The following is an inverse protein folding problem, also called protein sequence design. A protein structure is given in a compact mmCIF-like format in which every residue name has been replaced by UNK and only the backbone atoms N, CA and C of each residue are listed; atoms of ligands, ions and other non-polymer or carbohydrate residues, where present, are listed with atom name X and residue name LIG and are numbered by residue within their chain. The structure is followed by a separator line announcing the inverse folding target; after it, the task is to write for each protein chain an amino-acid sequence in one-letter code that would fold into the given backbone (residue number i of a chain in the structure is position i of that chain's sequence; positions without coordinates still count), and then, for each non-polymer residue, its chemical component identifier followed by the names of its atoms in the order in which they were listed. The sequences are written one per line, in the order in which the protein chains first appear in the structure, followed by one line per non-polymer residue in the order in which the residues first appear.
data_IF_450578572081
#
_entry.id   IF_450578572081
#
_cell.length_a   1.000
_cell.length_b   1.000
_cell.length_c   1.000
_cell.angle_alpha   90.00
_cell.angle_beta   90.00
_cell.angle_gamma   90.00
#
_symmetry.space_group_name_H-M   'P 1'
#
loop_
_entity.id
_entity.type
_entity.pdbx_description
1 polymer ?
#
# COMPACT_ATOMS: atom_id res chain seq x y z
N UNK A 1 37.08 29.93 22.43
CA UNK A 1 37.18 30.57 24.10
C UNK A 1 35.84 31.22 25.09
N UNK A 2 35.70 31.10 25.66
CA UNK A 2 33.99 31.55 26.48
C UNK A 2 33.08 31.08 25.48
N UNK A 3 32.05 29.88 26.66
CA UNK A 3 32.27 29.21 27.63
C UNK A 3 30.80 28.38 27.86
N UNK A 4 30.74 27.04 28.55
CA UNK A 4 29.89 25.93 28.44
C UNK A 4 28.16 26.86 29.40
N UNK A 5 27.27 26.21 28.86
CA UNK A 5 26.27 26.13 29.95
C UNK A 5 25.52 25.23 30.31
N UNK A 6 25.88 23.91 30.65
CA UNK A 6 25.11 22.77 31.03
C UNK A 6 23.61 22.84 32.43
N UNK A 7 22.61 22.55 32.03
CA UNK A 7 21.41 22.30 32.80
C UNK A 7 19.88 22.35 32.88
N UNK A 8 19.32 21.49 32.21
CA UNK A 8 19.19 20.49 33.71
C UNK A 8 17.16 19.94 33.61
N UNK A 9 17.22 18.78 33.31
CA UNK A 9 15.96 18.24 33.69
C UNK A 9 14.52 18.63 33.69
N UNK A 10 13.31 18.00 33.82
CA UNK A 10 12.52 17.20 34.52
C UNK A 10 11.59 16.31 33.43
N UNK A 11 11.87 14.74 33.41
CA UNK A 11 10.37 14.01 33.65
C UNK A 11 9.43 14.36 34.89
N UNK A 12 8.13 13.76 34.42
CA UNK A 12 7.20 13.27 34.59
C UNK A 12 6.21 12.59 34.16
N UNK A 13 6.17 11.25 35.08
CA UNK A 13 4.82 9.92 34.58
C UNK A 13 4.04 10.99 34.78
N UNK A 14 2.72 9.85 34.77
CA UNK A 14 1.28 9.85 35.11
C UNK A 14 1.19 8.07 34.55
N UNK A 15 1.11 7.31 35.37
CA UNK A 15 0.12 5.85 35.16
C UNK A 15 -1.14 6.37 36.02
N UNK A 16 -2.16 5.12 35.88
CA UNK A 16 -3.01 4.75 36.85
C UNK A 16 -4.30 4.55 35.61
N UNK A 17 -4.04 2.97 35.48
CA UNK A 17 -5.24 1.89 35.63
C UNK A 17 -6.32 1.66 35.59
N UNK A 18 -7.15 0.93 34.79
CA UNK A 18 -7.54 -0.15 34.68
C UNK A 18 -9.02 -0.53 35.35
N UNK A 19 -9.48 -2.18 34.45
CA UNK A 19 -10.49 -3.11 34.62
C UNK A 19 -11.90 -2.52 33.86
N UNK A 20 -12.64 -3.86 33.11
CA UNK A 20 -12.43 -4.85 32.93
C UNK A 20 -14.05 -5.85 32.59
N UNK A 21 -13.84 -6.63 32.31
CA UNK A 21 -14.76 -7.75 31.51
C UNK A 21 -14.76 -8.06 30.05
N UNK A 22 -15.19 -9.02 29.84
CA UNK A 22 -15.56 -10.19 30.16
C UNK A 22 -15.76 -11.40 28.86
N UNK A 23 -14.95 -12.24 28.78
CA UNK A 23 -15.23 -13.40 27.60
C UNK A 23 -16.39 -14.26 28.10
N UNK A 24 -16.59 -15.22 27.00
CA UNK A 24 -16.93 -16.29 27.09
C UNK A 24 -16.41 -17.02 26.53
N UNK A 25 -16.00 -18.47 26.39
CA UNK A 25 -15.30 -19.51 26.35
C UNK A 25 -16.60 -20.26 25.29
N UNK A 26 -16.55 -21.24 23.99
CA UNK A 26 -16.81 -22.54 24.05
C UNK A 26 -15.95 -23.37 23.60
N UNK A 27 -15.18 -24.26 23.83
CA UNK A 27 -14.49 -25.46 23.36
C UNK A 27 -15.09 -26.88 22.99
N UNK A 28 -14.77 -26.97 21.68
CA UNK A 28 -14.86 -28.74 21.75
C UNK A 28 -13.74 -29.13 20.59
N UNK A 29 -12.66 -29.80 21.00
CA UNK A 29 -12.35 -31.40 21.03
C UNK A 29 -13.05 -32.13 20.08
N UNK A 30 -12.99 -32.70 18.76
CA UNK A 30 -11.41 -33.28 18.76
C UNK A 30 -11.52 -34.76 18.19
N UNK A 31 -10.76 -35.66 17.44
CA UNK A 31 -10.14 -36.99 16.79
C UNK A 31 -11.57 -37.38 16.14
N UNK A 32 -11.06 -38.56 15.35
CA UNK A 32 -9.89 -39.26 15.15
C UNK A 32 -10.35 -40.40 13.78
N UNK A 33 -9.57 -40.59 13.26
CA UNK A 33 -9.21 -41.74 12.23
C UNK A 33 -10.60 -42.59 11.95
N UNK A 34 -9.88 -43.37 10.26
CA UNK A 34 -10.07 -44.84 10.18
C UNK A 34 -11.67 -45.47 9.86
N UNK A 35 -11.85 -45.90 8.54
CA UNK A 35 -11.64 -47.00 8.40
C UNK A 35 -12.12 -47.57 7.01
N UNK A 36 -11.68 -48.59 6.39
CA UNK A 36 -11.62 -49.37 4.92
C UNK A 36 -13.03 -50.35 4.96
N UNK A 37 -13.81 -50.12 4.16
CA UNK A 37 -14.16 -51.70 3.59
C UNK A 37 -15.69 -51.53 2.54
N UNK A 38 -15.36 -51.61 1.21
CA UNK A 38 -16.24 -52.44 0.32
C UNK A 38 -17.64 -52.26 -0.41
N UNK A 39 -17.17 -51.87 -1.61
CA UNK A 39 -17.80 -52.75 -2.65
C UNK A 39 -19.22 -53.05 -2.39
N UNK A 40 -20.73 -52.99 -2.98
CA UNK A 40 -21.69 -53.54 -3.88
C UNK A 40 -22.16 -53.02 -4.49
N UNK A 41 -22.71 -52.70 -5.07
CA UNK A 41 -23.70 -52.85 -6.48
C UNK A 41 -25.26 -52.57 -6.29
N UNK A 42 -25.58 -51.93 -7.33
CA UNK A 42 -27.55 -51.87 -8.07
C UNK A 42 -28.42 -51.56 -7.07
N UNK A 43 -28.94 -50.23 -7.55
CA UNK A 43 -30.04 -50.07 -7.99
C UNK A 43 -30.02 -48.29 -8.46
N UNK A 44 -30.78 -47.90 -9.96
CA UNK A 44 -31.05 -47.44 -10.10
C UNK A 44 -32.25 -46.89 -9.43
N UNK A 45 -32.92 -45.25 -8.91
CA UNK A 45 -33.75 -44.67 -8.66
C UNK A 45 -33.73 -43.00 -8.91
N UNK A 46 -33.89 -43.07 -10.27
CA UNK A 46 -33.72 -41.66 -11.09
C UNK A 46 -34.69 -40.81 -10.17
N UNK A 47 -34.25 -40.27 -9.53
CA UNK A 47 -34.98 -38.75 -9.23
C UNK A 47 -34.72 -37.57 -9.80
N UNK A 48 -35.69 -37.83 -10.89
CA UNK A 48 -35.69 -36.44 -11.57
C UNK A 48 -36.57 -35.38 -11.22
N UNK A 49 -35.76 -34.83 -10.53
CA UNK A 49 -35.56 -33.33 -10.39
C UNK A 49 -35.87 -32.50 -11.56
N UNK A 50 -36.89 -31.97 -12.17
CA UNK A 50 -36.78 -31.33 -13.21
C UNK A 50 -35.90 -29.80 -12.74
N UNK A 51 -35.14 -29.53 -12.83
CA UNK A 51 -34.31 -28.03 -13.11
C UNK A 51 -35.10 -27.49 -13.89
N UNK A 52 -36.28 -26.63 -13.32
CA UNK A 52 -36.67 -25.57 -14.15
C UNK A 52 -35.18 -24.66 -14.59
N UNK A 53 -34.45 -25.20 -15.84
CA UNK A 53 -33.15 -24.75 -16.38
C UNK A 53 -33.52 -22.95 -16.86
N UNK A 54 -33.42 -21.82 -15.69
CA UNK A 54 -33.29 -20.44 -15.83
C UNK A 54 -32.24 -19.99 -16.44
N UNK A 55 -32.82 -19.74 -17.81
CA UNK A 55 -31.67 -19.34 -19.12
C UNK A 55 -31.23 -18.40 -18.82
N UNK A 56 -30.36 -18.41 -18.12
CA UNK A 56 -29.20 -17.58 -17.51
C UNK A 56 -28.33 -16.97 -18.92
N UNK A 57 -29.04 -16.26 -19.64
CA UNK A 57 -28.02 -15.07 -20.95
C UNK A 57 -26.68 -15.21 -20.58
N UNK A 58 -26.04 -15.80 -21.32
CA UNK A 58 -24.73 -16.01 -21.78
C UNK A 58 -23.77 -14.37 -21.09
N UNK A 59 -23.24 -14.36 -20.24
CA UNK A 59 -22.55 -12.97 -20.02
C UNK A 59 -21.69 -12.51 -20.72
N UNK A 60 -21.29 -11.74 -21.72
CA UNK A 60 -20.55 -11.89 -22.49
C UNK A 60 -18.87 -11.26 -21.61
N UNK A 61 -18.14 -12.22 -22.56
CA UNK A 61 -16.79 -12.30 -22.27
C UNK A 61 -16.12 -10.68 -21.95
N UNK A 62 -15.49 -9.65 -20.66
CA UNK A 62 -15.22 -8.65 -20.47
C UNK A 62 -14.03 -8.22 -22.03
N UNK A 63 -14.29 -7.94 -22.43
CA UNK A 63 -13.10 -6.75 -23.30
C UNK A 63 -11.76 -6.78 -22.83
N UNK A 64 -10.80 -8.05 -23.56
CA UNK A 64 -9.47 -7.98 -23.11
C UNK A 64 -8.58 -7.23 -23.48
N UNK A 65 -7.97 -6.38 -22.05
CA UNK A 65 -7.29 -5.31 -22.55
C UNK A 65 -6.07 -5.73 -23.15
N UNK A 66 -6.14 -5.15 -25.07
CA UNK A 66 -4.63 -5.23 -25.33
C UNK A 66 -3.30 -4.81 -25.21
N UNK A 67 -3.69 -3.76 -24.15
CA UNK A 67 -1.76 -3.18 -24.45
C UNK A 67 -1.18 -3.37 -22.72
N UNK A 68 -0.15 -3.99 -23.37
CA UNK A 68 0.93 -4.44 -22.72
C UNK A 68 1.28 -2.81 -22.16
N UNK A 69 2.14 -2.75 -21.38
CA UNK A 69 2.41 -1.97 -20.89
C UNK A 69 4.19 -1.71 -21.92
N UNK A 70 4.56 -1.11 -22.54
CA UNK A 70 6.08 -1.15 -23.76
C UNK A 70 6.45 0.27 -23.42
N UNK A 71 7.69 0.54 -23.52
CA UNK A 71 8.55 1.62 -23.42
C UNK A 71 8.23 2.77 -23.87
N UNK A 72 6.81 2.71 -24.76
CA UNK A 72 6.55 4.06 -25.56
C UNK A 72 5.28 4.08 -24.91
N UNK A 73 4.54 3.87 -23.66
CA UNK A 73 3.47 4.44 -22.94
C UNK A 73 3.84 5.52 -22.69
N UNK A 74 2.32 6.26 -23.02
CA UNK A 74 2.79 7.74 -22.46
C UNK A 74 2.62 8.55 -21.09
N UNK A 75 3.86 8.70 -20.21
CA UNK A 75 4.21 9.23 -19.20
C UNK A 75 5.79 8.57 -18.97
N UNK A 76 6.41 7.37 -19.68
CA UNK A 76 7.48 6.79 -18.92
C UNK A 76 8.27 7.75 -20.27
N UNK A 77 8.73 8.62 -20.38
CA UNK A 77 9.52 9.44 -20.99
C UNK A 77 10.98 9.10 -20.63
N UNK A 78 12.05 8.33 -21.67
CA UNK A 78 13.41 7.98 -21.39
C UNK A 78 14.72 9.13 -21.06
N UNK A 79 13.92 10.37 -20.51
CA UNK A 79 14.14 11.39 -19.65
C UNK A 79 13.81 11.09 -17.92
N UNK A 80 12.93 10.26 -17.90
CA UNK A 80 12.56 10.15 -16.48
C UNK A 80 13.41 8.68 -15.94
N UNK A 81 13.04 7.92 -17.02
CA UNK A 81 13.97 6.50 -16.67
C UNK A 81 15.51 6.91 -16.51
N UNK A 82 16.60 8.05 -17.27
CA UNK A 82 17.41 8.12 -17.28
C UNK A 82 17.81 9.07 -15.42
N UNK A 83 16.67 9.44 -15.11
CA UNK A 83 16.83 10.71 -13.92
C UNK A 83 16.60 9.29 -12.71
N UNK A 84 15.64 8.67 -12.77
CA UNK A 84 15.39 7.35 -11.97
C UNK A 84 16.88 6.67 -11.72
N UNK A 85 17.45 6.12 -12.75
CA UNK A 85 18.95 5.46 -12.77
C UNK A 85 19.97 6.43 -11.69
N UNK A 86 19.90 7.72 -12.49
CA UNK A 86 20.87 8.79 -11.35
C UNK A 86 20.51 9.22 -9.72
N UNK A 87 18.91 8.94 -9.39
CA UNK A 87 18.86 9.24 -8.09
C UNK A 87 18.72 7.66 -7.77
N UNK A 88 18.37 6.51 -7.92
CA UNK A 88 18.39 5.27 -7.38
C UNK A 88 19.89 4.79 -7.00
N UNK A 89 20.26 4.43 -6.03
CA UNK A 89 21.78 3.92 -5.02
C UNK A 89 21.23 2.95 -4.37
N UNK A 90 22.14 2.65 -3.27
CA UNK A 90 22.05 1.47 -2.64
C UNK A 90 20.98 1.86 -1.22
N UNK A 91 21.28 3.04 -0.85
CA UNK A 91 20.26 4.02 0.61
C UNK A 91 19.24 4.33 0.06
N UNK A 92 19.17 4.62 -1.43
CA UNK A 92 17.85 5.39 -1.45
C UNK A 92 17.06 4.74 -3.06
N UNK A 93 15.57 4.45 -2.45
CA UNK A 93 14.96 3.77 -3.78
C UNK A 93 14.28 5.01 -4.37
N UNK A 94 13.83 4.83 -5.40
CA UNK A 94 12.91 6.11 -6.16
C UNK A 94 11.77 5.60 -6.83
N UNK A 95 10.80 5.99 -6.61
CA UNK A 95 9.47 5.69 -6.63
C UNK A 95 8.85 6.68 -7.83
N UNK A 96 7.84 6.07 -8.46
CA UNK A 96 7.46 6.62 -9.85
C UNK A 96 6.05 7.13 -9.71
N UNK A 97 5.88 8.24 -9.23
CA UNK A 97 4.31 8.63 -9.14
C UNK A 97 3.71 9.95 -9.75
N UNK A 98 2.30 9.59 -10.54
CA UNK A 98 1.59 10.22 -11.15
C UNK A 98 1.11 11.22 -10.57
N UNK A 99 1.60 12.60 -10.41
CA UNK A 99 1.40 14.03 -10.15
C UNK A 99 0.15 14.73 -10.85
N UNK A 100 -1.45 14.40 -10.35
CA UNK A 100 -2.88 14.65 -10.83
C UNK A 100 -2.47 16.48 -11.24
N UNK A 101 -1.65 17.08 -10.30
CA UNK A 101 -1.97 18.70 -10.63
C UNK A 101 -0.97 19.14 -11.83
N UNK A 102 0.38 18.47 -11.44
CA UNK A 102 1.42 18.37 -13.08
C UNK A 102 1.01 17.58 -14.32
N UNK A 103 0.28 17.01 -14.05
CA UNK A 103 -0.63 15.69 -15.24
C UNK A 103 1.18 15.20 -15.68
N UNK A 104 1.95 14.48 -14.51
CA UNK A 104 3.04 14.31 -15.58
C UNK A 104 3.97 13.26 -14.39
N UNK A 105 4.55 12.48 -14.32
CA UNK A 105 5.09 11.51 -13.69
C UNK A 105 6.09 12.07 -12.74
N UNK A 106 6.54 11.92 -11.79
CA UNK A 106 7.37 12.54 -10.56
C UNK A 106 8.64 11.53 -10.16
N UNK A 107 9.26 11.26 -10.23
CA UNK A 107 10.40 9.98 -9.82
C UNK A 107 10.76 11.05 -8.48
N UNK A 108 10.57 10.08 -7.06
CA UNK A 108 10.45 10.74 -5.74
C UNK A 108 11.18 9.61 -5.34
N UNK A 109 12.74 10.58 -4.69
CA UNK A 109 14.09 9.56 -3.86
C UNK A 109 13.56 9.47 -2.55
N UNK A 110 13.18 8.42 -2.17
CA UNK A 110 12.81 7.48 -0.38
C UNK A 110 14.27 6.97 -0.17
N UNK A 111 14.51 7.53 1.04
CA UNK A 111 15.79 6.79 2.05
C UNK A 111 15.10 5.19 2.49
N UNK A 112 15.65 4.50 1.92
CA UNK A 112 15.13 3.17 2.64
C UNK A 112 15.16 2.98 3.87
N UNK A 113 16.45 3.36 4.52
CA UNK A 113 16.52 3.72 6.20
C UNK A 113 15.23 3.65 6.72
N UNK A 114 14.64 4.46 6.49
CA UNK A 114 13.66 5.17 6.80
C UNK A 114 11.75 4.30 6.97
N UNK A 115 12.06 3.79 6.03
CA UNK A 115 10.60 2.71 5.36
C UNK A 115 11.07 1.65 6.32
N UNK A 116 12.23 0.79 5.93
CA UNK A 116 12.70 -0.72 6.07
C UNK A 116 12.67 -0.90 7.73
N UNK A 117 13.11 0.16 8.25
CA UNK A 117 13.33 0.38 9.97
C UNK A 117 12.20 0.83 10.46
N UNK A 118 11.37 1.02 9.87
CA UNK A 118 9.71 1.64 10.75
C UNK A 118 8.97 1.01 11.46
N UNK A 119 8.70 0.94 12.50
CA UNK A 119 7.93 0.21 13.31
C UNK A 119 5.91 0.10 12.65
N UNK A 120 5.99 1.24 12.68
CA UNK A 120 5.09 1.45 11.81
C UNK A 120 4.52 0.61 10.13
N UNK A 121 3.38 -0.08 9.67
CA UNK A 121 3.97 -0.53 8.53
C UNK A 121 3.31 0.51 6.91
N UNK A 122 2.86 1.38 7.02
CA UNK A 122 2.32 2.21 6.55
C UNK A 122 3.05 3.72 6.61
N UNK A 123 4.12 4.36 5.99
CA UNK A 123 4.87 5.28 6.67
C UNK A 123 4.37 6.33 5.32
N UNK A 124 4.11 8.03 6.20
CA UNK A 124 3.64 8.82 5.05
C UNK A 124 4.89 9.13 4.72
N UNK A 125 5.04 9.62 3.85
CA UNK A 125 6.84 10.38 2.95
C UNK A 125 5.88 11.62 2.20
N UNK A 126 6.37 12.85 2.58
CA UNK A 126 6.20 13.73 1.72
C UNK A 126 6.84 14.67 1.07
N UNK A 127 6.57 14.67 -0.52
CA UNK A 127 7.58 15.08 -0.97
C UNK A 127 7.17 16.68 -1.53
N UNK A 128 7.90 17.19 -1.37
CA UNK A 128 7.56 18.98 -2.32
C UNK A 128 8.59 18.97 -3.54
N UNK A 129 7.33 19.16 -4.49
CA UNK A 129 8.11 19.71 -6.00
C UNK A 129 7.44 20.63 -6.58
N UNK A 130 8.22 21.39 -7.56
CA UNK A 130 7.80 22.54 -9.01
C UNK A 130 7.19 21.69 -10.14
N UNK A 131 5.52 22.65 -10.63
CA UNK A 131 5.59 22.04 -11.48
C UNK A 131 6.50 23.10 -13.00
N UNK A 132 6.46 21.86 -13.85
CA UNK A 132 7.81 22.65 -14.86
C UNK A 132 6.74 23.18 -15.99
N UNK A 133 5.79 23.26 -16.27
CA UNK A 133 5.00 24.00 -16.76
C UNK A 133 3.88 25.52 -15.90
N UNK A 134 4.05 25.46 -14.75
CA UNK A 134 3.83 26.81 -14.21
C UNK A 134 4.89 26.90 -12.87
N UNK A 135 5.06 27.98 -12.31
CA UNK A 135 5.38 28.05 -10.97
C UNK A 135 4.93 27.81 -10.08
N UNK A 136 4.31 27.02 -9.67
CA UNK A 136 3.42 26.18 -8.96
C UNK A 136 3.96 24.96 -7.94
N UNK A 137 4.40 25.36 -6.42
CA UNK A 137 4.78 24.13 -5.45
C UNK A 137 3.69 23.68 -4.89
N UNK A 138 3.90 22.68 -5.05
CA UNK A 138 3.05 21.86 -4.39
C UNK A 138 3.38 20.29 -3.57
N UNK A 139 2.95 19.67 -2.65
CA UNK A 139 3.50 17.81 -1.67
C UNK A 139 2.48 17.41 -2.10
N UNK A 140 3.27 16.47 -2.72
CA UNK A 140 3.25 14.76 -2.81
C UNK A 140 2.85 14.30 -1.77
N UNK A 141 2.15 13.79 -0.57
CA UNK A 141 2.35 12.97 0.51
C UNK A 141 1.85 10.96 -0.29
N UNK A 142 3.01 10.41 -0.28
CA UNK A 142 2.63 9.32 -0.31
C UNK A 142 2.52 8.35 1.17
N UNK A 143 1.68 7.61 1.21
CA UNK A 143 1.93 6.18 1.87
C UNK A 143 2.42 5.12 1.44
N UNK A 144 3.54 4.52 1.89
CA UNK A 144 4.04 3.88 1.15
C UNK A 144 4.21 2.38 2.57
N UNK A 145 4.23 1.43 1.85
CA UNK A 145 4.67 0.20 2.73
C UNK A 145 5.82 -0.24 3.14
N UNK A 146 6.54 -1.37 3.99
CA UNK A 146 7.31 -1.81 3.68
C UNK A 146 8.91 -1.83 2.11
N UNK A 147 7.88 -2.07 1.27
CA UNK A 147 8.29 -2.72 0.47
C UNK A 147 7.83 -1.85 -0.89
N UNK A 148 8.05 -0.25 -0.35
CA UNK A 148 7.97 0.79 -1.16
C UNK A 148 6.69 0.93 -2.37
N UNK A 149 5.87 -0.03 -1.95
CA UNK A 149 4.63 0.09 -2.66
C UNK A 149 3.90 1.63 -2.15
N UNK A 150 3.18 2.27 -3.15
CA UNK A 150 2.13 3.19 -2.96
C UNK A 150 0.71 2.31 -2.49
N UNK A 151 0.15 2.78 -1.52
CA UNK A 151 -0.90 2.60 -0.94
C UNK A 151 -2.01 3.66 -0.95
N UNK A 152 -1.61 4.51 -0.70
CA UNK A 152 -1.94 6.26 -1.52
C UNK A 152 -1.42 7.21 -1.13
N UNK A 153 -2.06 8.20 -2.14
CA UNK A 153 -1.49 9.44 -2.34
C UNK A 153 -1.94 10.38 -2.13
N UNK A 154 -1.64 11.54 -1.44
CA UNK A 154 -2.44 12.49 -1.19
C UNK A 154 -1.61 14.02 -2.02
N UNK A 155 -2.14 15.07 -2.41
CA UNK A 155 -1.84 16.49 -3.12
C UNK A 155 -2.24 17.61 -1.78
N UNK A 156 -1.03 18.35 -1.43
CA UNK A 156 -1.42 19.21 -1.03
C UNK A 156 -1.07 20.65 -0.92
N UNK A 157 -1.55 21.96 -1.17
CA UNK A 157 -0.97 23.24 -1.45
C UNK A 157 0.37 23.40 -0.60
N UNK A 158 1.62 24.17 -0.85
CA UNK A 158 2.69 24.64 -0.10
C UNK A 158 2.44 26.00 0.46
N UNK A 159 2.40 26.40 1.31
CA UNK A 159 2.43 28.05 1.46
C UNK A 159 3.34 27.71 2.57
N UNK A 160 4.58 28.86 1.75
CA UNK A 160 5.78 29.12 2.58
C UNK A 160 5.59 30.62 3.11
N UNK A 161 5.71 30.73 4.30
CA UNK A 161 5.79 32.37 5.02
C UNK A 161 6.96 32.79 5.16
N UNK A 162 7.29 33.75 4.49
CA UNK A 162 8.43 34.48 4.71
C UNK A 162 8.40 35.73 6.07
N UNK A 163 8.69 34.85 6.94
CA UNK A 163 8.88 35.44 8.51
C UNK A 163 9.79 35.25 9.30
N UNK A 164 11.13 35.13 8.88
CA UNK A 164 11.62 35.01 10.41
C UNK A 164 13.05 36.20 10.23
#
# INVERSE_FOLDING_TARGET
MILLDNSNNKSLNNQESLENEKQPNSSFHGSSKQQKSNKEKESEEKNTIEIDDFNIPEIPEPPKKKKKLTQNSPGLSAQILKEVKSLENDSTKVVLVNCERCKAVIPVPIPKDFITNSIIPVIPVSYVHNNPKGNDLHCITLYLDTDFDIRRQRISDVVISENI
#
